data_IF_414468552016
#
_entry.id   IF_414468552016
#
_cell.length_a   1.000
_cell.length_b   1.000
_cell.length_c   1.000
_cell.angle_alpha   90.00
_cell.angle_beta   90.00
_cell.angle_gamma   90.00
#
_symmetry.space_group_name_H-M   'P 1'
#
loop_
_entity.id
_entity.type
_entity.pdbx_description
1 polymer ?
#
# COMPACT_ATOMS: atom_id res chain seq x y z
N UNK A 1 32.25 -53.44 -17.19
CA UNK A 1 31.43 -52.55 -16.10
C UNK A 1 31.68 -50.84 -15.77
N UNK A 2 32.83 -50.63 -15.31
CA UNK A 2 33.09 -49.34 -14.54
C UNK A 2 32.16 -48.12 -15.96
N UNK A 3 32.86 -48.12 -17.11
CA UNK A 3 32.39 -47.15 -18.37
C UNK A 3 31.00 -47.29 -18.56
N UNK A 4 30.05 -48.37 -18.30
CA UNK A 4 28.81 -48.36 -18.31
C UNK A 4 27.88 -47.06 -17.25
N UNK A 5 28.42 -47.70 -16.21
CA UNK A 5 28.05 -46.96 -14.62
C UNK A 5 28.12 -45.51 -14.75
N UNK A 6 29.78 -44.50 -15.24
CA UNK A 6 29.79 -43.55 -15.62
C UNK A 6 29.27 -43.16 -16.76
N UNK A 7 28.93 -43.37 -18.26
CA UNK A 7 28.15 -42.90 -19.00
C UNK A 7 26.63 -42.91 -18.72
N UNK A 8 26.12 -43.68 -17.35
CA UNK A 8 24.71 -43.54 -17.03
C UNK A 8 24.29 -42.65 -16.10
N UNK A 9 25.73 -42.19 -15.23
CA UNK A 9 25.81 -41.14 -14.58
C UNK A 9 25.66 -39.89 -15.12
N UNK A 10 27.17 -39.76 -16.17
CA UNK A 10 26.57 -38.77 -17.33
C UNK A 10 25.45 -38.15 -17.96
N UNK A 11 24.52 -39.35 -18.31
CA UNK A 11 23.33 -39.50 -18.85
C UNK A 11 22.06 -38.78 -17.65
N UNK A 12 22.09 -38.99 -16.89
CA UNK A 12 21.67 -38.50 -15.78
C UNK A 12 21.58 -37.20 -15.15
N UNK A 13 22.68 -36.60 -15.29
CA UNK A 13 22.94 -35.17 -15.17
C UNK A 13 22.97 -34.26 -16.13
N UNK A 14 23.20 -34.78 -17.24
CA UNK A 14 22.84 -34.40 -18.42
C UNK A 14 21.11 -33.64 -18.69
N UNK A 15 20.78 -34.89 -18.26
CA UNK A 15 19.33 -34.51 -18.59
C UNK A 15 18.63 -33.61 -17.55
N UNK A 16 19.24 -33.79 -15.93
CA UNK A 16 18.75 -32.91 -14.64
C UNK A 16 19.05 -31.61 -15.53
N UNK A 17 20.23 -31.72 -15.90
CA UNK A 17 20.82 -30.19 -16.53
C UNK A 17 20.03 -29.71 -17.85
N UNK A 18 19.63 -30.54 -18.82
CA UNK A 18 18.19 -30.36 -19.37
C UNK A 18 17.06 -29.39 -19.14
N UNK A 19 16.60 -30.19 -18.21
CA UNK A 19 15.21 -30.13 -17.51
C UNK A 19 15.20 -28.80 -16.94
N UNK A 20 16.37 -28.64 -16.10
CA UNK A 20 16.51 -27.57 -15.02
C UNK A 20 16.64 -26.15 -16.18
N UNK A 21 17.18 -26.12 -17.45
CA UNK A 21 17.53 -24.97 -18.37
C UNK A 21 16.14 -24.88 -19.13
N UNK A 22 15.77 -25.89 -19.70
CA UNK A 22 14.03 -25.84 -19.92
C UNK A 22 12.98 -25.45 -19.33
N UNK A 23 13.57 -25.45 -17.78
CA UNK A 23 12.65 -24.60 -16.49
C UNK A 23 13.17 -23.34 -16.81
N UNK A 24 14.56 -22.88 -16.39
CA UNK A 24 14.95 -22.06 -16.61
C UNK A 24 14.75 -20.67 -17.81
N UNK A 25 14.91 -21.65 -19.13
CA UNK A 25 14.46 -20.93 -20.30
C UNK A 25 13.09 -20.52 -20.56
N UNK A 26 12.26 -20.96 -19.73
CA UNK A 26 10.63 -21.05 -20.00
C UNK A 26 10.44 -19.53 -18.95
N UNK A 27 11.15 -19.65 -17.60
CA UNK A 27 10.80 -18.20 -17.16
C UNK A 27 12.07 -16.69 -17.48
N UNK A 28 12.95 -17.31 -18.04
CA UNK A 28 13.79 -16.37 -18.47
C UNK A 28 13.00 -15.57 -19.96
N UNK A 29 12.16 -15.90 -20.49
CA UNK A 29 11.17 -15.08 -21.63
C UNK A 29 10.74 -14.16 -20.75
N UNK A 30 10.97 -12.48 -20.95
CA UNK A 30 10.61 -11.55 -20.57
C UNK A 30 9.00 -11.28 -21.20
N UNK A 31 8.43 -11.20 -20.17
CA UNK A 31 6.95 -11.32 -20.99
C UNK A 31 6.80 -10.17 -21.84
N UNK A 32 5.74 -10.68 -22.78
CA UNK A 32 5.76 -9.16 -23.79
C UNK A 32 5.02 -8.13 -23.25
N UNK A 33 5.89 -6.98 -23.63
CA UNK A 33 4.98 -5.34 -22.82
C UNK A 33 3.67 -5.62 -23.83
N UNK A 34 2.88 -6.06 -22.61
CA UNK A 34 1.46 -5.95 -23.24
C UNK A 34 1.19 -4.14 -23.07
N UNK A 35 1.09 -3.21 -24.41
CA UNK A 35 0.60 -2.49 -24.57
C UNK A 35 -0.71 -2.91 -24.56
N UNK A 36 -1.97 -2.76 -23.93
CA UNK A 36 -3.07 -2.51 -23.57
C UNK A 36 -3.46 -1.15 -23.20
N UNK A 37 -4.10 -0.63 -23.94
CA UNK A 37 -4.66 0.66 -23.45
C UNK A 37 -5.67 0.46 -22.17
N UNK A 38 -5.51 1.51 -21.80
CA UNK A 38 -6.15 1.73 -20.34
C UNK A 38 -7.72 1.23 -20.40
N UNK A 39 -8.59 0.47 -19.45
CA UNK A 39 -9.58 -0.01 -19.50
C UNK A 39 -10.30 1.13 -18.70
N UNK A 40 -12.12 0.76 -19.61
CA UNK A 40 -12.78 2.12 -18.67
C UNK A 40 -13.84 1.38 -17.51
N UNK A 41 -13.61 1.96 -16.76
CA UNK A 41 -14.23 1.98 -15.09
C UNK A 41 -15.14 2.52 -14.61
N UNK A 42 -15.83 3.44 -15.20
CA UNK A 42 -16.56 4.22 -14.54
C UNK A 42 -18.20 3.62 -14.66
N UNK A 43 -19.28 4.44 -14.34
CA UNK A 43 -20.61 4.62 -14.74
C UNK A 43 -21.12 3.64 -16.00
N UNK A 44 -21.76 2.72 -16.31
CA UNK A 44 -22.17 1.88 -16.94
C UNK A 44 -23.19 3.38 -17.90
N UNK A 45 -24.16 3.82 -17.05
CA UNK A 45 -25.04 4.80 -17.66
C UNK A 45 -24.79 5.78 -18.47
N UNK A 46 -23.72 6.44 -17.91
CA UNK A 46 -22.64 7.48 -18.67
C UNK A 46 -22.68 7.40 -20.31
N UNK A 47 -22.74 7.84 -20.65
CA UNK A 47 -21.96 8.05 -22.96
C UNK A 47 -21.14 8.83 -22.17
N UNK A 48 -20.10 8.82 -21.76
CA UNK A 48 -19.19 9.60 -21.58
C UNK A 48 -17.73 8.67 -21.89
N UNK A 49 -17.23 8.95 -23.46
CA UNK A 49 -15.79 7.96 -23.81
C UNK A 49 -14.92 7.99 -22.47
N UNK A 50 -14.05 7.19 -23.01
CA UNK A 50 -12.88 7.33 -22.22
C UNK A 50 -12.02 8.62 -21.29
N UNK A 51 -12.37 9.56 -22.43
CA UNK A 51 -11.36 11.21 -22.45
C UNK A 51 -11.92 12.00 -22.83
N UNK A 52 -13.78 11.61 -21.87
CA UNK A 52 -14.46 12.97 -22.82
C UNK A 52 -14.12 14.62 -22.18
N UNK A 53 -13.20 14.08 -20.88
CA UNK A 53 -12.60 15.37 -20.32
C UNK A 53 -11.43 15.44 -19.63
N UNK A 54 -10.53 15.61 -20.50
CA UNK A 54 -9.11 15.52 -19.72
C UNK A 54 -8.41 16.10 -18.92
N UNK A 55 -9.51 17.79 -19.11
CA UNK A 55 -8.85 19.02 -17.49
C UNK A 55 -8.57 18.12 -16.21
N UNK A 56 -7.39 19.30 -15.53
CA UNK A 56 -7.00 18.99 -14.34
C UNK A 56 -8.23 19.73 -13.81
N UNK A 57 -9.18 19.56 -12.62
CA UNK A 57 -9.85 20.63 -12.05
C UNK A 57 -9.38 20.92 -10.98
N UNK A 58 -9.23 21.84 -10.16
CA UNK A 58 -8.55 22.45 -8.55
C UNK A 58 -9.95 21.70 -7.69
N UNK A 59 -9.13 20.87 -6.75
CA UNK A 59 -10.23 19.69 -5.04
C UNK A 59 -10.20 20.45 -4.15
N UNK A 60 -10.77 20.76 -3.86
CA UNK A 60 -10.98 21.28 -1.93
C UNK A 60 -11.03 19.89 -1.16
N UNK A 61 -10.70 19.57 -0.25
CA UNK A 61 -11.10 18.52 0.40
C UNK A 61 -12.52 19.27 1.49
N UNK A 62 -13.78 18.76 1.26
CA UNK A 62 -15.03 19.69 1.53
C UNK A 62 -14.84 18.75 3.16
N UNK A 63 -15.59 19.91 3.82
CA UNK A 63 -15.75 19.83 5.75
C UNK A 63 -17.46 19.90 5.68
N UNK A 64 -18.17 19.02 6.05
CA UNK A 64 -19.46 18.81 5.88
C UNK A 64 -20.07 18.59 7.34
N UNK A 65 -20.21 19.87 8.57
CA UNK A 65 -21.01 19.61 10.01
C UNK A 65 -21.89 18.43 10.16
N UNK A 66 -22.39 18.24 8.92
CA UNK A 66 -23.29 16.91 9.19
C UNK A 66 -22.82 15.63 9.33
N UNK A 67 -21.96 15.47 8.29
CA UNK A 67 -21.18 14.02 8.91
C UNK A 67 -20.71 14.04 9.87
N UNK A 68 -20.01 15.34 10.32
CA UNK A 68 -19.38 15.41 11.56
C UNK A 68 -20.43 15.21 12.66
N UNK A 69 -21.60 15.71 12.75
CA UNK A 69 -22.36 15.37 13.68
C UNK A 69 -23.53 13.87 13.94
N UNK A 70 -23.49 13.47 12.44
CA UNK A 70 -23.90 11.89 12.58
C UNK A 70 -22.64 11.10 13.14
N UNK A 71 -21.19 11.22 12.64
CA UNK A 71 -20.27 10.96 13.54
C UNK A 71 -19.90 10.85 14.83
N UNK A 72 -20.34 11.76 15.21
CA UNK A 72 -20.65 12.45 17.01
C UNK A 72 -21.15 11.38 17.42
N UNK A 73 -22.50 11.45 17.01
CA UNK A 73 -23.73 10.77 17.74
C UNK A 73 -23.13 9.05 17.30
N UNK A 74 -22.47 8.50 16.36
CA UNK A 74 -22.45 7.10 16.06
C UNK A 74 -21.21 6.62 17.32
N UNK A 75 -20.50 7.86 17.68
CA UNK A 75 -18.94 7.63 18.47
C UNK A 75 -20.07 7.47 19.84
N UNK A 76 -20.70 8.45 19.95
CA UNK A 76 -21.08 8.55 21.60
C UNK A 76 -22.27 7.01 21.92
N UNK A 77 -22.85 6.75 20.96
CA UNK A 77 -23.45 5.05 20.74
C UNK A 77 -22.78 3.60 20.59
N UNK A 78 -21.47 3.68 20.49
CA UNK A 78 -20.54 3.23 20.25
C UNK A 78 -20.73 1.84 21.41
N UNK A 79 -21.34 0.63 21.08
CA UNK A 79 -21.27 -0.42 21.80
C UNK A 79 -19.93 -1.43 21.15
N UNK A 80 -18.84 -1.31 22.49
CA UNK A 80 -17.96 -2.33 22.41
C UNK A 80 -17.86 -3.62 22.82
N UNK A 81 -17.36 -4.49 21.99
CA UNK A 81 -17.08 -5.53 22.37
C UNK A 81 -16.16 -6.14 23.59
N UNK A 82 -16.81 -7.08 24.45
CA UNK A 82 -16.27 -7.39 25.75
C UNK A 82 -15.54 -8.25 24.94
N UNK A 83 -14.06 -8.29 24.97
CA UNK A 83 -12.96 -9.08 25.59
C UNK A 83 -12.92 -10.41 26.42
N UNK A 84 -12.38 -11.79 25.92
CA UNK A 84 -12.13 -12.38 27.01
C UNK A 84 -11.49 -11.59 28.36
N UNK A 85 -11.50 -12.22 29.34
CA UNK A 85 -11.29 -11.48 30.77
C UNK A 85 -9.96 -12.64 31.04
N UNK A 86 -8.94 -12.01 31.20
CA UNK A 86 -7.98 -13.19 31.01
C UNK A 86 -6.87 -12.20 32.60
N UNK A 87 -7.26 -12.85 33.55
CA UNK A 87 -6.30 -12.49 34.44
C UNK A 87 -4.62 -12.58 34.54
N UNK A 88 -4.09 -13.10 33.22
CA UNK A 88 -2.56 -12.63 33.00
C UNK A 88 -2.44 -11.73 32.07
N UNK A 89 -3.51 -10.84 31.63
CA UNK A 89 -2.89 -9.83 30.33
C UNK A 89 -2.63 -9.98 29.15
N UNK A 90 -2.31 -11.44 28.93
CA UNK A 90 -1.59 -11.36 27.90
C UNK A 90 -2.74 -11.59 26.88
N UNK A 91 -4.11 -11.66 26.75
CA UNK A 91 -4.44 -11.91 25.63
C UNK A 91 -5.07 -9.96 24.86
N UNK A 92 -4.60 -8.92 25.07
CA UNK A 92 -5.27 -8.03 25.01
C UNK A 92 -4.77 -7.45 23.94
N UNK A 93 -3.43 -8.12 23.15
CA UNK A 93 -3.19 -7.65 21.86
C UNK A 93 -2.58 -9.08 20.92
N UNK A 94 -3.16 -9.95 21.19
CA UNK A 94 -2.69 -11.35 20.77
C UNK A 94 -4.02 -11.09 19.78
N UNK A 95 -5.49 -10.91 20.38
CA UNK A 95 -6.71 -11.48 19.79
C UNK A 95 -7.63 -10.02 19.02
N UNK A 96 -6.56 -8.88 18.68
CA UNK A 96 -6.63 -7.59 18.09
C UNK A 96 -6.69 -6.85 18.72
N UNK A 97 -7.35 -5.65 18.28
CA UNK A 97 -7.58 -4.39 18.89
C UNK A 97 -8.25 -4.08 19.97
N UNK A 98 -6.99 -3.69 21.41
CA UNK A 98 -7.92 -3.28 22.94
C UNK A 98 -8.63 -2.60 23.20
N UNK A 99 -9.57 -3.00 23.85
CA UNK A 99 -11.41 -2.53 24.34
C UNK A 99 -10.58 -0.92 25.26
N UNK A 100 -9.43 -0.43 25.90
CA UNK A 100 -9.14 0.14 26.87
C UNK A 100 -8.71 0.95 26.03
N UNK A 101 -7.60 0.57 24.82
CA UNK A 101 -7.20 1.40 23.78
C UNK A 101 -8.38 2.21 23.26
N UNK A 102 -9.25 0.93 22.62
CA UNK A 102 -10.44 1.67 21.84
C UNK A 102 -11.35 3.12 22.83
N UNK A 103 -11.75 2.73 23.72
CA UNK A 103 -12.33 3.78 24.53
C UNK A 103 -11.90 4.95 24.34
N UNK A 104 -10.84 4.88 24.82
CA UNK A 104 -9.40 6.21 25.11
C UNK A 104 -9.54 6.66 23.87
N UNK A 105 -9.59 6.14 22.92
CA UNK A 105 -9.11 6.93 21.37
C UNK A 105 -10.96 7.49 20.76
N UNK A 106 -11.79 6.75 21.24
CA UNK A 106 -12.86 7.05 21.44
C UNK A 106 -13.70 8.44 22.28
N UNK A 107 -12.63 8.67 23.02
CA UNK A 107 -13.07 9.72 24.17
C UNK A 107 -12.76 10.46 23.39
N UNK A 108 -10.84 10.17 23.01
CA UNK A 108 -10.19 11.61 22.78
C UNK A 108 -11.37 12.22 20.92
N UNK A 109 -11.43 11.14 20.30
CA UNK A 109 -12.23 11.22 18.82
C UNK A 109 -13.41 12.46 19.23
N UNK A 110 -14.11 11.67 20.20
CA UNK A 110 -15.49 12.72 20.71
C UNK A 110 -15.40 14.28 21.24
N UNK A 111 -14.04 14.20 21.90
CA UNK A 111 -14.00 15.28 22.66
C UNK A 111 -12.47 16.82 22.42
N UNK A 112 -11.83 15.73 21.87
CA UNK A 112 -10.39 16.43 21.50
C UNK A 112 -10.33 17.20 19.94
N UNK A 113 -10.73 15.66 18.97
CA UNK A 113 -10.40 15.54 17.73
C UNK A 113 -11.24 16.84 17.05
N UNK A 114 -10.19 16.99 16.33
CA UNK A 114 -10.68 18.44 15.34
C UNK A 114 -10.89 18.54 14.18
N UNK A 115 -11.98 17.59 13.27
CA UNK A 115 -11.72 17.30 11.75
C UNK A 115 -11.94 18.58 11.41
N UNK A 116 -12.50 19.82 11.53
CA UNK A 116 -12.70 21.22 10.60
C UNK A 116 -10.69 21.46 10.50
N UNK A 117 -10.13 21.49 11.27
CA UNK A 117 -8.58 21.99 11.82
C UNK A 117 -8.17 21.15 10.79
N UNK A 118 -8.44 19.40 11.07
CA UNK A 118 -7.28 18.56 9.85
C UNK A 118 -8.02 19.12 8.43
N UNK A 119 -9.07 18.95 8.04
CA UNK A 119 -9.47 19.47 6.81
C UNK A 119 -8.75 20.92 6.42
N UNK A 120 -8.57 21.76 7.39
CA UNK A 120 -7.70 23.23 6.93
C UNK A 120 -6.47 22.33 6.69
N UNK A 121 -5.30 21.81 7.83
CA UNK A 121 -4.37 21.64 7.67
C UNK A 121 -4.12 20.58 5.96
N UNK A 122 -4.44 19.73 5.77
CA UNK A 122 -4.96 18.98 4.87
C UNK A 122 -5.06 20.10 3.15
N UNK A 123 -6.00 20.66 3.27
CA UNK A 123 -6.04 22.02 1.96
C UNK A 123 -5.26 22.95 2.27
N UNK A 124 -4.06 22.65 3.05
CA UNK A 124 -2.39 23.88 2.91
C UNK A 124 -1.79 23.40 1.73
N UNK A 125 -2.52 21.36 0.82
CA UNK A 125 -1.96 21.37 -0.40
C UNK A 125 -2.58 22.00 -1.15
N UNK A 126 -1.98 21.67 -2.44
CA UNK A 126 -3.23 21.70 -4.12
C UNK A 126 -3.55 20.45 -4.23
N UNK A 127 -4.86 20.57 -4.08
CA UNK A 127 -5.71 19.10 -4.86
C UNK A 127 -5.92 18.85 -5.81
N UNK A 128 -6.29 17.87 -6.46
CA UNK A 128 -6.98 18.34 -8.08
C UNK A 128 -7.88 17.20 -8.40
N UNK A 129 -8.84 16.86 -9.69
CA UNK A 129 -9.22 15.72 -10.08
C UNK A 129 -8.96 15.75 -11.21
N UNK A 130 -9.01 14.36 -11.97
CA UNK A 130 -9.21 14.79 -13.45
C UNK A 130 -9.62 13.39 -13.92
N UNK A 131 -10.55 12.89 -15.40
CA UNK A 131 -11.08 11.80 -14.99
C UNK A 131 -10.05 11.00 -15.82
N UNK A 132 -9.72 9.86 -15.78
CA UNK A 132 -9.34 8.93 -16.14
C UNK A 132 -9.66 7.36 -16.19
N UNK A 133 -10.09 6.89 -17.32
CA UNK A 133 -10.36 5.53 -17.61
C UNK A 133 -11.87 5.62 -17.06
N UNK A 134 -12.85 6.87 -17.12
CA UNK A 134 -14.10 7.08 -16.48
C UNK A 134 -14.39 7.46 -14.88
N UNK A 135 -13.30 6.95 -13.97
CA UNK A 135 -13.19 7.82 -12.85
C UNK A 135 -12.52 9.09 -12.52
N UNK A 136 -12.95 9.89 -11.40
CA UNK A 136 -12.52 10.84 -11.49
C UNK A 136 -11.44 10.83 -10.32
N UNK A 137 -9.93 11.11 -11.06
CA UNK A 137 -8.74 11.04 -9.89
C UNK A 137 -8.55 11.65 -9.09
N UNK A 138 -8.36 11.80 -7.47
CA UNK A 138 -7.97 12.68 -6.90
C UNK A 138 -6.41 12.38 -6.81
N UNK A 139 -5.70 13.67 -7.07
CA UNK A 139 -4.29 13.69 -6.03
C UNK A 139 -3.88 14.79 -5.94
N UNK A 140 -3.27 15.18 -5.33
CA UNK A 140 -1.81 15.85 -4.59
C UNK A 140 -1.07 16.63 -5.24
N UNK A 141 -0.62 17.54 -5.70
CA UNK A 141 0.85 17.96 -6.68
C UNK A 141 0.81 19.32 -5.70
N UNK A 142 2.25 19.33 -5.14
CA UNK A 142 3.25 20.34 -5.12
C UNK A 142 4.99 20.23 -5.77
N UNK A 143 4.46 21.74 -6.88
CA UNK A 143 6.04 22.24 -7.59
C UNK A 143 6.72 22.69 -6.57
N UNK A 144 8.21 22.87 -6.75
CA UNK A 144 8.98 23.14 -6.24
C UNK A 144 9.40 24.50 -7.60
N UNK A 145 9.70 25.54 -6.65
CA UNK A 145 10.49 26.26 -8.10
C UNK A 145 12.17 26.75 -7.40
N UNK A 146 12.99 27.08 -8.19
CA UNK A 146 14.21 27.42 -7.61
C UNK A 146 14.75 28.52 -8.60
N UNK A 147 15.55 29.57 -7.80
CA UNK A 147 16.25 30.57 -8.71
C UNK A 147 16.93 30.58 -9.64
N UNK A 148 17.43 28.97 -9.35
CA UNK A 148 18.69 28.82 -10.81
C UNK A 148 17.90 27.64 -12.00
N UNK A 149 17.94 27.86 -12.81
CA UNK A 149 17.66 26.76 -14.05
C UNK A 149 18.19 25.80 -14.08
N UNK A 150 17.54 24.63 -13.22
CA UNK A 150 17.65 23.23 -12.78
C UNK A 150 17.03 21.90 -13.27
N UNK A 151 17.22 20.88 -13.49
CA UNK A 151 16.80 19.85 -13.80
C UNK A 151 15.78 19.51 -12.98
N UNK A 152 14.50 19.83 -13.26
CA UNK A 152 13.29 19.13 -12.93
C UNK A 152 12.71 17.80 -12.67
N UNK A 153 12.56 17.22 -11.32
CA UNK A 153 12.61 16.17 -11.67
C UNK A 153 10.75 15.54 -10.63
N UNK A 154 10.14 14.95 -12.19
CA UNK A 154 9.00 14.76 -11.60
C UNK A 154 8.53 13.37 -10.54
N UNK A 155 7.94 13.29 -9.15
CA UNK A 155 8.17 12.10 -8.44
C UNK A 155 6.43 11.78 -8.54
N UNK A 156 6.07 10.47 -8.43
CA UNK A 156 5.02 9.99 -7.97
C UNK A 156 4.81 9.03 -6.82
N UNK A 157 4.47 9.17 -5.48
CA UNK A 157 4.43 8.66 -4.17
C UNK A 157 2.89 7.83 -4.28
N UNK A 158 3.05 6.93 -4.62
CA UNK A 158 2.15 5.53 -4.27
C UNK A 158 1.88 4.77 -3.01
N UNK A 159 0.35 5.10 -2.39
CA UNK A 159 0.35 4.99 -0.75
C UNK A 159 -0.41 3.64 -0.95
N UNK A 160 -0.81 2.48 0.51
CA UNK A 160 -1.30 1.37 0.23
C UNK A 160 -2.51 1.67 1.20
N UNK A 161 -2.76 0.41 1.53
CA UNK A 161 -3.96 -0.15 2.65
C UNK A 161 -3.46 -0.57 3.87
N UNK A 162 -3.64 -0.01 5.22
CA UNK A 162 -5.01 0.90 5.56
C UNK A 162 -4.85 2.75 5.37
N UNK A 163 -3.52 2.81 4.80
CA UNK A 163 -3.07 4.04 4.41
C UNK A 163 -3.54 5.11 3.59
N UNK A 164 -3.19 6.27 3.06
CA UNK A 164 -3.87 7.09 2.02
C UNK A 164 -2.89 7.77 1.62
N UNK A 165 -3.40 8.87 0.60
CA UNK A 165 -2.36 9.58 0.09
C UNK A 165 -1.61 10.70 1.10
N UNK A 166 -2.33 10.89 2.28
CA UNK A 166 -2.22 11.30 3.69
C UNK A 166 -0.47 11.19 4.14
N UNK A 167 -0.28 9.91 4.14
CA UNK A 167 1.15 9.27 4.20
C UNK A 167 2.43 9.71 3.98
N UNK A 168 2.11 10.61 2.76
CA UNK A 168 3.19 11.28 1.77
C UNK A 168 3.26 12.65 2.05
N UNK A 169 2.18 13.64 2.61
CA UNK A 169 2.43 14.89 2.79
C UNK A 169 3.59 15.35 3.37
N UNK A 170 3.70 14.63 4.54
CA UNK A 170 4.90 14.90 4.96
C UNK A 170 6.39 14.92 4.57
N UNK A 171 6.33 14.02 3.59
CA UNK A 171 7.68 13.51 2.94
C UNK A 171 7.54 14.74 1.87
N UNK A 172 6.33 14.86 1.40
CA UNK A 172 6.12 16.23 0.40
C UNK A 172 6.81 17.29 1.19
N UNK A 173 6.62 18.10 1.64
CA UNK A 173 6.85 18.98 2.59
C UNK A 173 8.28 19.21 3.04
N UNK A 174 8.41 17.86 3.24
CA UNK A 174 10.04 18.04 3.44
C UNK A 174 11.04 17.83 2.07
N UNK A 175 11.03 17.33 0.80
CA UNK A 175 11.52 17.45 -0.12
C UNK A 175 11.29 18.41 -1.05
N UNK A 176 10.07 19.74 -0.91
CA UNK A 176 9.99 20.82 -1.27
C UNK A 176 10.57 22.09 -0.85
N UNK A 177 10.84 21.64 0.77
CA UNK A 177 12.23 22.81 1.12
C UNK A 177 13.88 22.29 0.74
N UNK A 178 14.03 21.58 -0.18
CA UNK A 178 14.82 21.21 -1.18
C UNK A 178 14.88 22.45 -1.87
N UNK A 179 16.82 23.06 -2.07
CA UNK A 179 16.91 24.50 -2.57
C UNK A 179 17.77 23.59 -3.50
N UNK A 180 18.42 22.71 -3.82
CA UNK A 180 19.46 21.77 -5.11
C UNK A 180 18.42 21.45 -6.37
N UNK A 181 17.19 20.44 -5.86
CA UNK A 181 16.56 20.43 -6.75
C UNK A 181 15.16 20.23 -7.00
N UNK A 182 14.53 21.19 -8.20
CA UNK A 182 13.24 21.36 -8.23
C UNK A 182 12.38 20.02 -8.59
N UNK A 183 11.68 19.51 -7.68
CA UNK A 183 10.37 18.74 -7.92
C UNK A 183 8.88 19.22 -8.45
N UNK A 184 8.01 18.41 -9.22
CA UNK A 184 7.21 18.14 -9.28
C UNK A 184 6.54 16.80 -8.52
N UNK A 185 6.46 17.05 -7.17
CA UNK A 185 5.81 16.29 -6.41
C UNK A 185 4.31 15.23 -6.30
N UNK A 186 3.81 14.24 -6.52
CA UNK A 186 2.59 13.71 -6.87
C UNK A 186 2.48 12.71 -6.17
N UNK A 187 1.00 12.74 -5.35
CA UNK A 187 0.70 11.81 -4.66
C UNK A 187 -1.33 11.46 -4.80
N UNK A 188 -1.46 10.59 -5.46
CA UNK A 188 -2.45 10.39 -6.14
C UNK A 188 -3.46 9.28 -4.87
N UNK A 189 -5.05 9.73 -5.06
CA UNK A 189 -5.33 8.65 -4.07
C UNK A 189 -5.82 7.48 -4.52
N UNK A 190 -5.54 6.12 -4.67
CA UNK A 190 -6.04 4.88 -5.52
C UNK A 190 -7.46 4.53 -5.82
N UNK A 191 -7.56 4.60 -6.83
CA UNK A 191 -9.13 4.31 -7.58
C UNK A 191 -10.45 3.36 -6.16
N UNK A 192 -10.47 4.20 -5.87
CA UNK A 192 -11.55 3.06 -4.52
C UNK A 192 -11.05 4.09 -3.32
N UNK A 193 -10.16 5.05 -2.85
CA UNK A 193 -9.90 5.39 -2.08
C UNK A 193 -9.51 6.99 -1.49
N UNK A 194 -9.94 7.35 -0.48
CA UNK A 194 -9.49 9.03 -0.13
C UNK A 194 -10.72 9.16 -0.81
N UNK A 195 -10.27 10.36 -1.84
CA UNK A 195 -11.07 11.41 -3.18
C UNK A 195 -11.26 10.64 -4.18
N UNK A 196 -10.53 9.62 -4.93
CA UNK A 196 -10.78 8.99 -6.07
C UNK A 196 -12.29 8.06 -5.49
N UNK A 197 -12.72 8.43 -7.13
CA UNK A 197 -14.41 7.31 -7.91
C UNK A 197 -13.69 5.84 -7.34
N UNK A 198 -14.84 5.29 -6.55
CA UNK A 198 -14.70 3.85 -6.42
C UNK A 198 -15.20 3.37 -8.42
N UNK A 199 -14.95 2.37 -8.71
CA UNK A 199 -14.59 1.25 -9.60
C UNK A 199 -16.14 0.88 -9.85
N UNK A 200 -16.88 0.88 -11.00
CA UNK A 200 -18.09 0.23 -10.82
C UNK A 200 -18.33 -1.08 -11.59
N UNK A 201 -17.01 -1.42 -12.42
CA UNK A 201 -16.68 -2.40 -12.67
C UNK A 201 -15.49 -3.75 -11.72
N UNK A 202 -15.54 -5.05 -12.24
CA UNK A 202 -14.63 -5.81 -11.69
C UNK A 202 -13.30 -5.69 -12.20
N UNK A 203 -12.84 -6.53 -11.54
CA UNK A 203 -10.79 -6.48 -12.38
C UNK A 203 -10.32 -5.06 -12.22
N UNK A 204 -10.45 -4.28 -11.38
CA UNK A 204 -9.52 -2.92 -11.26
C UNK A 204 -8.51 -3.71 -10.21
N UNK A 205 -7.41 -4.52 -11.14
CA UNK A 205 -6.54 -4.38 -10.48
C UNK A 205 -5.22 -3.35 -10.21
N UNK A 206 -3.94 -4.19 -9.39
CA UNK A 206 -2.52 -3.26 -9.35
C UNK A 206 -1.68 -2.83 -10.71
N UNK A 207 -1.98 -3.65 -11.84
CA UNK A 207 -1.86 -3.17 -12.96
C UNK A 207 -2.70 -2.41 -13.98
N UNK A 208 -3.74 -2.22 -13.52
CA UNK A 208 -4.75 -1.21 -14.37
C UNK A 208 -4.12 -0.33 -13.49
N UNK A 209 -4.55 -0.16 -11.75
CA UNK A 209 -4.21 1.30 -11.49
C UNK A 209 -2.50 1.89 -11.57
N UNK A 210 -1.25 0.69 -12.28
CA UNK A 210 -0.51 1.78 -12.84
C UNK A 210 -0.50 2.36 -14.23
N UNK A 211 -1.30 1.93 -14.84
CA UNK A 211 -1.93 2.54 -16.53
C UNK A 211 -2.75 3.68 -15.97
N UNK A 212 -3.24 3.23 -15.17
CA UNK A 212 -4.25 5.18 -14.72
C UNK A 212 -3.12 6.20 -14.26
N UNK A 213 -1.93 5.77 -13.87
CA UNK A 213 -1.41 6.49 -12.94
C UNK A 213 -0.30 6.91 -14.09
N UNK A 214 0.41 6.10 -14.98
CA UNK A 214 1.05 6.54 -15.96
C UNK A 214 0.20 7.84 -16.89
N UNK A 215 -0.91 7.40 -17.21
CA UNK A 215 -2.02 8.56 -18.03
C UNK A 215 -1.75 9.82 -17.16
N UNK A 216 -1.99 9.48 -15.85
CA UNK A 216 -1.96 10.33 -14.95
C UNK A 216 -0.52 11.78 -15.51
N UNK A 217 0.29 10.44 -15.14
CA UNK A 217 2.22 11.61 -15.69
C UNK A 217 2.54 12.13 -16.64
N UNK A 218 1.64 10.86 -18.04
CA UNK A 218 1.43 11.91 -19.04
C UNK A 218 0.77 13.37 -18.93
N UNK A 219 -0.66 13.45 -18.80
CA UNK A 219 -1.40 14.00 -18.14
C UNK A 219 -0.80 15.63 -18.03
N UNK A 220 0.14 15.25 -16.74
CA UNK A 220 0.37 16.35 -15.80
C UNK A 220 1.81 16.96 -17.15
N UNK A 221 1.90 16.78 -18.34
CA UNK A 221 3.22 17.06 -18.73
C UNK A 221 4.30 15.92 -18.44
N UNK A 222 4.69 14.89 -18.14
CA UNK A 222 6.07 14.54 -17.43
C UNK A 222 5.99 13.46 -18.36
N UNK A 223 6.89 13.31 -19.20
CA UNK A 223 7.86 12.26 -20.37
C UNK A 223 8.14 10.98 -19.50
N UNK A 224 8.97 11.55 -18.46
CA UNK A 224 9.80 10.86 -17.31
C UNK A 224 9.48 10.96 -16.44
N UNK A 225 9.73 9.94 -15.42
CA UNK A 225 9.20 10.24 -13.56
C UNK A 225 9.73 8.87 -12.87
N UNK A 226 9.93 9.16 -11.55
CA UNK A 226 10.65 8.63 -10.36
C UNK A 226 9.07 7.74 -9.57
N UNK A 227 9.15 6.75 -9.57
CA UNK A 227 8.03 6.18 -8.77
C UNK A 227 8.34 5.64 -7.30
N UNK A 228 7.70 5.91 -6.26
CA UNK A 228 7.83 5.64 -4.45
C UNK A 228 7.11 5.13 -4.44
N UNK A 229 6.65 3.71 -3.92
CA UNK A 229 5.72 3.06 -3.37
C UNK A 229 5.95 2.17 -2.16
N UNK A 230 5.17 2.14 -1.29
CA UNK A 230 4.73 0.81 -0.12
C UNK A 230 3.72 0.11 -0.01
N UNK A 231 3.25 -0.71 0.47
CA UNK A 231 2.22 -1.63 0.34
C UNK A 231 1.76 -2.07 -1.18
N UNK A 232 0.60 -1.42 -1.33
CA UNK A 232 0.17 -1.35 -2.95
C UNK A 232 0.66 -0.87 -3.75
N UNK A 233 1.34 0.51 -3.62
CA UNK A 233 1.78 1.65 -4.34
C UNK A 233 3.00 0.24 -4.89
N UNK A 234 3.73 -0.44 -4.34
CA UNK A 234 4.77 -1.09 -4.06
C UNK A 234 4.38 -1.88 -5.01
N UNK A 235 3.17 -2.53 -5.47
CA UNK A 235 3.13 -3.13 -6.47
C UNK A 235 2.65 -2.88 -7.75
N UNK A 236 1.85 -1.62 -7.67
CA UNK A 236 1.41 -0.75 -8.77
C UNK A 236 2.90 -0.15 -9.01
N UNK A 237 3.69 0.19 -8.11
CA UNK A 237 5.51 0.95 -9.39
C UNK A 237 5.87 -0.42 -9.89
N UNK A 238 5.81 -1.58 -9.26
CA UNK A 238 6.32 -2.87 -10.01
C UNK A 238 5.60 -2.83 -11.36
N UNK A 239 4.69 -2.76 -11.54
CA UNK A 239 3.70 -2.89 -13.04
C UNK A 239 4.12 -1.63 -13.47
N UNK A 240 4.15 -0.37 -12.97
CA UNK A 240 4.70 0.49 -13.85
C UNK A 240 6.35 0.78 -14.53
N UNK A 241 7.01 0.08 -13.71
CA UNK A 241 7.79 -0.29 -14.30
C UNK A 241 8.49 -1.18 -15.09
N UNK A 242 7.35 -2.11 -15.11
CA UNK A 242 7.47 -3.18 -16.35
C UNK A 242 6.21 -2.68 -17.41
N UNK A 243 5.77 -1.99 -17.73
CA UNK A 243 4.83 -1.33 -18.54
C UNK A 243 4.93 -0.41 -19.22
N UNK A 244 6.22 0.66 -18.17
CA UNK A 244 6.36 2.59 -19.06
C UNK A 244 7.98 2.24 -18.70
N UNK A 245 9.44 1.06 -19.14
CA UNK A 245 10.52 1.05 -18.44
C UNK A 245 10.87 2.21 -19.66
N UNK A 246 10.71 2.80 -20.37
CA UNK A 246 11.11 3.91 -21.03
C UNK A 246 10.99 5.26 -20.18
N UNK A 247 9.15 5.26 -19.27
CA UNK A 247 9.24 6.72 -18.72
C UNK A 247 9.41 6.97 -17.20
N UNK A 248 9.57 5.20 -16.49
CA UNK A 248 9.95 5.33 -15.24
C UNK A 248 11.53 5.43 -15.34
N UNK A 249 12.61 6.69 -14.69
CA UNK A 249 13.66 6.63 -14.56
C UNK A 249 14.04 5.88 -13.32
N UNK A 250 13.69 5.90 -12.66
CA UNK A 250 13.87 4.97 -11.03
C UNK A 250 12.16 4.22 -10.30
N UNK A 251 12.64 3.55 -9.55
CA UNK A 251 11.56 2.73 -8.89
C UNK A 251 12.03 2.34 -6.97
N UNK A 252 11.70 3.93 -6.54
CA UNK A 252 12.09 3.52 -4.74
C UNK A 252 10.92 2.44 -4.05
N UNK A 253 10.86 1.61 -3.78
CA UNK A 253 10.30 0.27 -3.25
C UNK A 253 10.39 0.14 -1.35
N UNK A 254 9.61 0.76 -0.59
CA UNK A 254 9.95 0.34 0.88
C UNK A 254 9.38 -0.94 1.39
N UNK A 255 8.65 -1.60 0.58
CA UNK A 255 8.39 -3.31 0.36
C UNK A 255 9.07 -3.71 -0.74
N UNK A 256 9.52 -4.17 -1.23
CA UNK A 256 10.51 -4.97 -1.79
C UNK A 256 9.44 -6.45 -1.89
N UNK A 257 8.30 -6.73 -2.83
CA UNK A 257 8.50 -8.18 -2.57
C UNK A 257 8.04 -8.97 -3.79
N UNK A 258 8.76 -10.08 -3.65
CA UNK A 258 8.71 -11.16 -5.13
C UNK A 258 7.76 -12.39 -4.63
N UNK A 259 6.28 -12.00 -5.08
CA UNK A 259 5.08 -13.31 -5.11
C UNK A 259 5.56 -14.07 -6.42
N UNK A 260 6.44 -14.10 -7.01
CA UNK A 260 6.42 -14.96 -8.13
C UNK A 260 6.78 -16.22 -8.14
N UNK A 261 5.78 -17.92 -7.85
CA UNK A 261 5.96 -19.04 -7.62
C UNK A 261 7.11 -19.97 -8.22
N UNK A 262 8.64 -19.25 -7.91
CA UNK A 262 9.40 -19.63 -8.34
C UNK A 262 10.55 -20.89 -7.30
N UNK A 263 10.06 -22.08 -8.14
CA UNK A 263 11.33 -23.12 -7.83
C UNK A 263 12.47 -22.60 -6.95
N UNK A 264 13.24 -21.74 -7.97
CA UNK A 264 14.68 -21.20 -7.47
C UNK A 264 14.48 -20.62 -6.20
N UNK A 265 13.15 -19.69 -5.75
CA UNK A 265 13.39 -18.41 -4.77
C UNK A 265 12.43 -19.55 -3.53
N UNK A 266 12.09 -20.46 -3.86
CA UNK A 266 11.48 -21.79 -2.90
C UNK A 266 12.72 -22.31 -1.89
N UNK A 267 13.73 -22.27 -3.18
CA UNK A 267 14.67 -23.45 -2.79
C UNK A 267 15.62 -22.28 -1.99
N UNK A 268 16.11 -20.99 -2.44
CA UNK A 268 16.88 -20.13 -1.78
C UNK A 268 15.76 -20.27 -0.04
N UNK A 269 14.95 -19.88 -0.11
CA UNK A 269 13.97 -19.93 1.27
C UNK A 269 14.25 -20.80 1.92
N UNK A 270 14.19 -21.97 1.32
CA UNK A 270 14.53 -23.04 2.21
C UNK A 270 15.96 -23.48 2.55
N UNK A 271 16.91 -23.06 1.82
CA UNK A 271 18.62 -22.91 2.37
C UNK A 271 19.01 -21.79 3.76
N UNK A 272 18.00 -21.13 3.22
CA UNK A 272 18.36 -19.69 3.95
C UNK A 272 17.97 -20.28 5.63
N UNK A 273 16.62 -20.70 5.27
CA UNK A 273 16.03 -21.47 6.38
C UNK A 273 17.21 -22.39 7.51
N UNK A 274 18.07 -23.07 7.00
CA UNK A 274 19.36 -23.85 6.97
C UNK A 274 20.45 -23.51 7.83
N UNK A 275 20.63 -22.23 6.65
CA UNK A 275 22.08 -21.25 7.44
C UNK A 275 21.67 -20.33 6.53
N UNK A 276 21.58 -18.98 7.14
CA UNK A 276 22.06 -17.76 6.42
C UNK A 276 23.10 -17.38 5.58
N UNK A 277 24.35 -17.66 6.36
CA UNK A 277 25.35 -17.67 5.59
C UNK A 277 24.74 -18.17 3.75
N UNK A 278 23.90 -19.21 3.43
CA UNK A 278 23.58 -19.40 1.77
C UNK A 278 22.92 -18.13 1.05
N UNK A 279 22.57 -16.72 2.25
CA UNK A 279 21.79 -15.83 1.95
C UNK A 279 22.11 -14.63 1.76
N UNK A 280 23.04 -14.49 2.99
CA UNK A 280 23.72 -13.10 3.32
C UNK A 280 25.36 -13.43 3.23
N UNK A 281 25.97 -12.22 2.72
CA UNK A 281 27.42 -11.91 2.96
C UNK A 281 27.44 -11.50 4.23
N UNK A 282 28.73 -11.57 4.70
CA UNK A 282 29.37 -11.66 6.23
C UNK A 282 28.87 -9.88 6.65
N UNK A 283 28.72 -8.72 5.30
CA UNK A 283 28.30 -7.30 5.94
C UNK A 283 26.99 -6.95 6.70
N UNK A 284 25.78 -8.51 6.02
CA UNK A 284 24.56 -8.66 6.17
C UNK A 284 24.53 -9.51 7.56
N UNK A 285 24.93 -9.94 7.85
CA UNK A 285 24.88 -10.82 9.42
C UNK A 285 24.73 -9.76 10.38
N UNK A 286 24.43 -8.38 10.57
CA UNK A 286 24.26 -7.69 11.37
C UNK A 286 22.74 -7.47 11.20
N UNK A 287 22.21 -7.36 10.09
CA UNK A 287 20.61 -7.47 10.31
C UNK A 287 20.25 -9.05 10.62
N UNK A 288 19.30 -9.07 11.43
CA UNK A 288 18.53 -10.04 11.78
C UNK A 288 17.90 -11.01 10.86
N UNK A 289 17.14 -11.19 9.92
CA UNK A 289 16.34 -11.84 9.34
C UNK A 289 16.18 -13.23 10.03
N UNK A 290 14.78 -13.28 10.04
CA UNK A 290 14.06 -14.69 10.35
C UNK A 290 13.86 -15.40 8.94
N UNK A 291 14.76 -16.35 8.85
CA UNK A 291 14.54 -17.24 7.30
C UNK A 291 13.56 -18.13 7.74
N UNK A 292 13.21 -18.87 9.25
CA UNK A 292 12.59 -19.50 9.61
C UNK A 292 11.41 -19.80 8.74
N UNK A 293 11.29 -20.90 8.26
CA UNK A 293 9.81 -21.47 7.30
C UNK A 293 8.85 -21.21 8.07
N UNK A 294 9.05 -22.03 9.06
CA UNK A 294 8.05 -22.68 9.82
C UNK A 294 7.22 -21.14 10.73
N UNK A 295 8.53 -19.77 11.01
CA UNK A 295 7.99 -18.78 11.62
C UNK A 295 7.32 -17.95 11.15
N UNK A 296 8.07 -18.06 9.83
CA UNK A 296 7.49 -17.35 8.72
C UNK A 296 5.67 -17.79 8.14
N UNK A 297 5.44 -18.93 8.18
CA UNK A 297 3.90 -19.61 8.32
C UNK A 297 3.62 -18.97 8.95
N UNK A 298 3.60 -19.53 9.91
CA UNK A 298 3.21 -18.99 11.41
C UNK A 298 2.85 -17.33 11.63
N UNK A 299 3.50 -16.51 11.21
CA UNK A 299 3.32 -15.04 10.91
C UNK A 299 2.37 -14.99 10.11
N UNK A 300 2.72 -15.58 8.81
CA UNK A 300 1.49 -15.09 7.55
C UNK A 300 -0.15 -15.62 7.94
N UNK A 301 -0.05 -17.20 8.54
CA UNK A 301 -1.56 -17.69 9.54
C UNK A 301 -2.02 -16.72 10.79
N UNK A 302 -0.77 -15.91 11.31
CA UNK A 302 -2.17 -15.18 12.10
C UNK A 302 -2.15 -13.98 11.22
N UNK A 303 -1.34 -13.26 10.34
CA UNK A 303 -1.63 -11.50 10.64
C UNK A 303 -2.34 -11.87 9.07
N UNK A 304 -2.46 -12.68 8.38
CA UNK A 304 -3.55 -12.43 6.64
C UNK A 304 -4.51 -12.59 6.55
N UNK A 305 -5.49 -13.11 7.94
CA UNK A 305 -7.02 -12.94 7.96
C UNK A 305 -7.71 -11.64 7.52
N UNK A 306 -6.82 -10.89 7.53
CA UNK A 306 -7.81 -9.24 6.96
C UNK A 306 -7.82 -9.25 5.33
N UNK A 307 -6.30 -9.72 4.90
CA UNK A 307 -6.14 -10.11 3.73
C UNK A 307 -7.86 -11.30 3.29
N UNK A 308 -7.66 -12.32 3.73
CA UNK A 308 -8.08 -13.17 3.04
C UNK A 308 -9.71 -12.49 3.24
N UNK A 309 -10.21 -11.99 4.45
CA UNK A 309 -11.59 -11.98 4.65
C UNK A 309 -11.88 -10.95 3.72
N UNK A 310 -10.64 -9.70 3.30
CA UNK A 310 -11.40 -8.13 1.84
C UNK A 310 -10.68 -9.12 0.72
N UNK A 311 -10.14 -10.44 0.26
CA UNK A 311 -10.09 -10.93 -0.79
C UNK A 311 -10.70 -11.71 -1.80
N UNK A 312 -12.02 -12.03 -0.36
CA UNK A 312 -13.12 -13.10 -0.76
C UNK A 312 -14.00 -12.62 -0.85
N UNK A 313 -14.65 -11.51 0.68
CA UNK A 313 -15.82 -11.37 0.78
C UNK A 313 -15.65 -9.47 1.46
N UNK A 314 -15.17 -9.10 0.68
CA UNK A 314 -15.00 -7.68 0.40
C UNK A 314 -16.32 -6.62 0.68
N UNK A 315 -17.20 -6.74 -0.02
CA UNK A 315 -18.81 -6.18 0.41
C UNK A 315 -18.94 -6.43 1.72
N UNK A 316 -19.47 -8.01 2.18
CA UNK A 316 -19.79 -8.19 3.69
C UNK A 316 -18.74 -7.41 4.68
N UNK A 317 -17.49 -7.78 4.65
CA UNK A 317 -16.75 -6.91 5.89
C UNK A 317 -17.04 -5.63 5.51
N UNK A 318 -17.05 -4.85 4.45
CA UNK A 318 -17.46 -3.72 3.86
C UNK A 318 -18.60 -2.49 4.85
N UNK A 319 -19.90 -3.56 4.93
CA UNK A 319 -20.98 -2.99 5.11
C UNK A 319 -21.02 -3.26 6.83
N UNK A 320 -19.96 -4.06 7.61
CA UNK A 320 -19.74 -4.12 8.94
C UNK A 320 -19.06 -2.61 9.49
N UNK A 321 -17.80 -2.66 8.43
CA UNK A 321 -16.91 -1.19 8.53
C UNK A 321 -17.44 -0.24 8.51
N UNK A 322 -18.23 -0.41 7.63
CA UNK A 322 -18.96 1.30 6.93
C UNK A 322 -19.82 1.90 8.00
N UNK A 323 -20.66 1.11 8.42
CA UNK A 323 -21.60 1.55 9.80
C UNK A 323 -21.06 1.83 11.34
N UNK A 324 -20.28 1.22 11.70
CA UNK A 324 -19.49 1.77 12.83
C UNK A 324 -18.33 2.42 12.27
N UNK A 325 -17.95 3.79 13.08
CA UNK A 325 -16.78 4.56 13.36
C UNK A 325 -15.83 3.61 14.14
N UNK A 326 -16.19 3.35 14.93
CA UNK A 326 -15.52 2.50 16.15
C UNK A 326 -14.49 1.18 15.34
N UNK A 327 -16.04 0.16 14.63
CA UNK A 327 -15.67 -1.09 13.88
C UNK A 327 -14.17 -0.61 12.95
N UNK A 328 -14.52 0.32 12.24
CA UNK A 328 -13.49 1.14 11.18
C UNK A 328 -11.97 1.18 11.39
N UNK A 329 -12.25 1.94 12.53
CA UNK A 329 -11.26 2.84 13.21
C UNK A 329 -10.37 1.09 14.08
N UNK A 330 -11.17 0.49 14.96
CA UNK A 330 -10.13 -0.21 15.77
C UNK A 330 -9.77 -1.32 14.20
N UNK A 331 -10.12 -1.73 13.08
CA UNK A 331 -9.63 -2.32 12.08
C UNK A 331 -8.70 -1.85 10.94
N UNK A 332 -8.55 -0.68 11.33
CA UNK A 332 -7.26 -0.21 10.62
C UNK A 332 -6.26 0.44 11.49
N UNK A 333 -6.53 0.53 12.55
CA UNK A 333 -5.80 0.71 14.05
C UNK A 333 -5.18 -0.19 14.11
N UNK A 334 -5.39 -1.28 14.33
CA UNK A 334 -4.88 -2.58 14.87
C UNK A 334 -3.68 -2.73 13.83
N UNK A 335 -3.50 -2.43 12.55
CA UNK A 335 -2.60 -2.70 11.55
C UNK A 335 -1.29 -1.39 11.95
N UNK A 336 -1.91 -0.07 12.29
CA UNK A 336 -0.54 0.60 12.84
C UNK A 336 -0.17 0.50 13.73
N UNK A 337 -0.44 -0.44 14.66
CA UNK A 337 -0.48 -1.00 15.89
C UNK A 337 0.84 -1.87 15.29
N UNK A 338 0.23 -3.39 14.64
CA UNK A 338 1.63 -4.61 14.45
C UNK A 338 2.09 -4.15 13.43
N UNK A 339 1.97 -3.20 12.62
CA UNK A 339 2.78 -3.22 11.62
C UNK A 339 3.44 -2.11 11.41
N UNK A 340 4.00 -1.23 12.22
CA UNK A 340 4.84 -0.31 13.08
C UNK A 340 6.19 -0.80 14.03
N UNK A 341 5.31 -1.68 14.45
CA UNK A 341 6.81 -2.00 15.72
C UNK A 341 7.14 -3.62 15.29
N UNK A 342 7.42 -4.50 15.70
CA UNK A 342 8.06 -5.69 15.88
C UNK A 342 6.82 -6.56 15.84
N UNK A 343 6.50 -7.38 14.48
CA UNK A 343 5.57 -7.48 14.18
C UNK A 343 5.10 -9.61 14.79
N UNK A 344 6.35 -10.17 15.21
CA UNK A 344 6.69 -10.89 16.11
C UNK A 344 6.06 -11.14 17.57
N UNK A 345 6.31 -9.68 18.39
CA UNK A 345 5.61 -9.20 19.60
C UNK A 345 4.70 -8.63 19.67
N UNK A 346 4.30 -9.02 20.89
CA UNK A 346 2.52 -8.85 21.31
C UNK A 346 3.26 -7.20 22.14
N UNK A 347 2.64 -6.44 21.66
CA UNK A 347 2.59 -5.00 22.09
C UNK A 347 1.61 -4.79 22.96
N UNK A 348 2.50 -4.63 24.36
CA UNK A 348 1.74 -4.53 26.20
C UNK A 348 1.91 -3.33 26.42
N UNK A 349 2.05 -2.29 25.66
CA UNK A 349 2.11 -0.80 26.03
C UNK A 349 0.86 -0.29 26.11
N UNK A 350 1.00 0.51 27.01
CA UNK A 350 -0.93 1.52 27.43
C UNK A 350 -0.93 1.88 26.64
N UNK A 351 -0.70 2.12 24.84
CA UNK A 351 -1.39 2.86 24.36
C UNK A 351 -0.98 1.99 22.78
N UNK A 352 -1.33 0.91 23.23
CA UNK A 352 -1.03 -0.45 21.93
C UNK A 352 -0.36 -0.31 20.91
N UNK A 353 0.83 0.68 20.96
CA UNK A 353 1.81 0.77 20.10
C UNK A 353 1.61 1.21 19.01
N UNK A 354 0.72 1.93 19.20
CA UNK A 354 0.30 3.77 18.06
C UNK A 354 1.58 5.01 18.66
N UNK A 355 2.16 4.93 19.91
CA UNK A 355 2.51 5.68 20.22
C UNK A 355 3.76 6.76 19.33
N UNK A 356 4.29 5.88 17.76
CA UNK A 356 4.74 6.38 17.10
C UNK A 356 4.05 7.54 16.02
N UNK A 357 2.47 7.76 16.35
CA UNK A 357 1.75 8.47 15.95
C UNK A 357 0.95 9.31 16.75
N UNK A 358 0.73 11.01 16.07
CA UNK A 358 -0.13 11.36 16.73
C UNK A 358 -1.58 10.40 17.19
N UNK A 359 -2.92 10.83 17.75
CA UNK A 359 -3.92 10.73 17.63
C UNK A 359 -5.08 11.34 16.68
N UNK A 360 -4.04 12.56 16.95
CA UNK A 360 -4.76 13.58 14.84
C UNK A 360 -4.32 12.81 13.89
N UNK A 361 -3.22 12.29 13.85
CA UNK A 361 -2.48 11.66 12.62
C UNK A 361 -3.17 10.37 12.35
N UNK A 362 -3.34 9.69 13.37
CA UNK A 362 -4.28 8.50 12.86
C UNK A 362 -5.87 9.06 12.34
N UNK A 363 -6.46 9.59 13.20
CA UNK A 363 -7.74 9.73 13.26
C UNK A 363 -7.84 10.64 12.26
N UNK A 364 -7.05 11.23 11.11
CA UNK A 364 -6.97 12.09 10.21
C UNK A 364 -7.02 11.32 8.94
N UNK A 365 -6.40 10.33 9.28
CA UNK A 365 -6.61 9.19 8.12
C UNK A 365 -7.70 7.96 8.52
N UNK A 366 -8.25 8.19 9.05
CA UNK A 366 -9.15 6.94 9.95
C UNK A 366 -10.41 7.98 8.83
N UNK A 367 -10.54 9.62 8.88
CA UNK A 367 -11.39 10.45 8.59
C UNK A 367 -11.19 10.11 6.82
N UNK A 368 -10.45 9.79 6.25
CA UNK A 368 -10.28 9.91 4.90
C UNK A 368 -11.10 8.67 4.13
N UNK A 369 -11.09 7.42 5.43
CA UNK A 369 -11.34 6.03 4.75
C UNK A 369 -13.29 6.74 5.13
#
# INVERSE_FOLDING_TARGET
MALSRLHRTLAFFGLVSAVIYGFYSLFDRRPPCYSVDVEYFGPIDRNRDMDSDVKIYPFTIPYSPAQVDDLQSRLGKTRFYQPLNDPQNITQSQYGFNRKTAESIRDYWLNTFNWKKAVADLNEFSHYKTMIAGLNIHFVRKQTTTQQHRQKEAIIFLHGWPGSFYEYLDVMKLMSASTTIEYDLITPSLPGYGYSDMTTRSKMSPQQMARIFHVLMQRLGHSSYIVVGGDWGSIIGTFMSKLYPGHVKGFLTTMPSDITPNLLNFIRMLSGSISKSFLLDQDEQTFKPDFSIINNLKLFWKEFGYFHLQSTKPDTIGYALNDSPMGLASYILEKFSSWSNNRTEVDTSPNFGLGRFTLDQLLTNIMIY
#
